data_IF_896493670267
#
_entry.id   IF_896493670267
#
_cell.length_a   1.000
_cell.length_b   1.000
_cell.length_c   1.000
_cell.angle_alpha   90.00
_cell.angle_beta   90.00
_cell.angle_gamma   90.00
#
_symmetry.space_group_name_H-M   'P 1'
#
loop_
_entity.id
_entity.type
_entity.pdbx_description
1 polymer ?
#
# COMPACT_ATOMS: atom_id res chain seq x y z
N UNK A 1 -81.26 -23.38 28.04
CA UNK A 1 -79.99 -22.77 28.93
C UNK A 1 -78.85 -22.31 28.48
N UNK A 2 -78.43 -21.24 28.51
CA UNK A 2 -77.44 -20.54 27.88
C UNK A 2 -75.95 -20.60 28.24
N UNK A 3 -74.70 -21.25 27.77
CA UNK A 3 -73.72 -20.97 27.37
C UNK A 3 -73.07 -20.37 26.48
N UNK A 4 -71.79 -19.45 26.83
CA UNK A 4 -71.55 -18.23 26.17
C UNK A 4 -70.07 -18.39 26.11
N UNK A 5 -69.16 -18.76 25.05
CA UNK A 5 -68.17 -18.59 25.24
C UNK A 5 -66.88 -19.45 24.78
N UNK A 6 -66.05 -19.46 23.89
CA UNK A 6 -64.82 -19.03 23.86
C UNK A 6 -64.56 -18.95 22.61
N UNK A 7 -63.28 -18.11 22.21
CA UNK A 7 -62.62 -17.87 20.98
C UNK A 7 -61.15 -18.52 21.34
N UNK A 8 -60.50 -18.69 20.09
CA UNK A 8 -59.14 -18.37 19.51
C UNK A 8 -59.12 -19.59 18.63
N UNK A 9 -58.81 -19.14 17.25
CA UNK A 9 -58.45 -18.43 16.39
C UNK A 9 -56.82 -18.91 16.35
N UNK A 10 -56.37 -19.15 15.87
CA UNK A 10 -55.17 -19.35 15.24
C UNK A 10 -53.48 -19.68 15.47
N UNK A 11 -52.65 -20.09 14.85
CA UNK A 11 -51.54 -19.47 15.13
C UNK A 11 -50.81 -21.31 14.93
N UNK A 12 -50.10 -21.60 14.15
CA UNK A 12 -48.69 -22.30 13.57
C UNK A 12 -48.14 -21.67 13.07
N UNK A 13 -46.84 -21.38 13.64
CA UNK A 13 -45.53 -20.37 13.14
C UNK A 13 -44.29 -20.56 13.71
N UNK A 14 -43.70 -21.03 13.08
CA UNK A 14 -42.33 -22.13 13.20
C UNK A 14 -41.26 -21.44 14.31
N UNK A 15 -40.60 -22.14 15.03
CA UNK A 15 -39.39 -21.70 15.71
C UNK A 15 -38.48 -20.88 14.50
N UNK A 16 -37.42 -19.84 14.88
CA UNK A 16 -36.86 -19.66 13.80
C UNK A 16 -35.82 -19.07 15.00
N UNK A 17 -34.84 -19.51 15.10
CA UNK A 17 -33.67 -19.43 15.64
C UNK A 17 -33.03 -18.63 14.54
N UNK A 18 -32.77 -17.26 14.37
CA UNK A 18 -32.34 -16.47 13.40
C UNK A 18 -31.06 -16.18 14.21
N UNK A 19 -29.86 -16.46 14.08
CA UNK A 19 -28.50 -16.67 15.28
C UNK A 19 -28.57 -14.91 14.79
N UNK A 20 -27.66 -14.44 15.99
CA UNK A 20 -26.13 -13.47 15.74
C UNK A 20 -25.33 -14.00 15.10
N UNK A 21 -25.20 -13.62 13.64
CA UNK A 21 -24.06 -13.95 12.85
C UNK A 21 -24.23 -13.13 11.60
N UNK A 22 -23.89 -12.00 12.13
CA UNK A 22 -23.85 -11.10 10.57
C UNK A 22 -22.43 -10.23 11.11
N UNK A 23 -21.90 -10.44 11.14
CA UNK A 23 -20.48 -9.28 10.95
C UNK A 23 -20.13 -8.61 9.85
N UNK A 24 -20.79 -8.08 9.24
CA UNK A 24 -21.00 -7.12 8.04
C UNK A 24 -19.24 -6.66 7.93
N UNK A 25 -18.94 -7.74 6.93
CA UNK A 25 -17.04 -7.62 6.39
C UNK A 25 -17.30 -6.18 5.76
N UNK A 26 -17.32 -5.26 7.05
CA UNK A 26 -16.49 -3.98 6.44
C UNK A 26 -15.43 -3.95 5.70
N UNK A 27 -15.27 -2.98 4.77
CA UNK A 27 -13.96 -2.95 4.15
C UNK A 27 -13.09 -3.15 5.28
N UNK A 28 -12.07 -4.13 4.25
CA UNK A 28 -10.71 -4.99 5.14
C UNK A 28 -10.03 -3.15 5.98
N UNK A 29 -9.78 -3.42 7.39
CA UNK A 29 -9.32 -2.26 8.11
C UNK A 29 -7.93 -1.87 7.67
N UNK A 30 -8.12 -1.17 6.98
CA UNK A 30 -6.61 0.14 6.60
C UNK A 30 -6.35 0.04 8.00
N UNK A 31 -5.43 -0.47 8.12
CA UNK A 31 -4.08 -0.60 10.19
C UNK A 31 -4.43 1.02 9.97
N UNK A 32 -5.39 1.52 11.27
CA UNK A 32 -4.70 2.80 11.33
C UNK A 32 -3.46 3.57 11.81
N UNK A 33 -2.89 2.61 12.07
CA UNK A 33 -0.73 2.86 12.52
C UNK A 33 -0.34 3.14 11.10
N UNK A 34 -0.80 2.50 10.32
CA UNK A 34 0.40 2.28 8.86
C UNK A 34 0.97 4.05 8.30
N UNK A 35 -0.05 4.80 8.63
CA UNK A 35 0.01 6.09 8.56
C UNK A 35 1.49 6.32 8.53
N UNK A 36 2.49 5.90 9.65
CA UNK A 36 4.01 6.25 10.14
C UNK A 36 4.60 4.77 10.01
N UNK A 37 4.28 3.65 9.63
CA UNK A 37 4.72 2.33 9.59
C UNK A 37 4.47 1.76 10.66
N UNK A 38 3.23 1.42 11.21
CA UNK A 38 2.96 0.28 12.17
C UNK A 38 2.49 -0.75 11.06
N UNK A 39 1.75 -2.14 11.53
CA UNK A 39 1.70 -3.16 11.06
C UNK A 39 1.09 -3.25 9.85
N UNK A 40 1.51 -3.37 8.72
CA UNK A 40 1.08 -3.71 7.82
C UNK A 40 -0.18 -5.13 7.77
N UNK A 41 -1.46 -5.39 7.53
CA UNK A 41 -2.57 -6.30 8.39
C UNK A 41 -1.84 -7.41 6.70
N UNK A 42 -1.37 -8.72 7.23
CA UNK A 42 -2.22 -9.63 5.90
C UNK A 42 -3.15 -10.36 5.68
N UNK A 43 -4.03 -10.21 4.87
CA UNK A 43 -3.73 -11.05 3.68
C UNK A 43 -3.88 -9.43 2.74
N UNK A 44 -4.29 -8.41 3.37
CA UNK A 44 -4.31 -7.02 2.20
C UNK A 44 -3.45 -6.05 1.75
N UNK A 45 -1.70 -6.58 2.59
CA UNK A 45 -0.68 -6.05 1.75
C UNK A 45 -0.19 -7.21 0.89
N UNK A 46 -0.49 -8.08 0.52
CA UNK A 46 0.03 -9.38 -0.05
C UNK A 46 -0.89 -8.62 -1.50
N UNK A 47 -2.54 -8.32 -1.68
CA UNK A 47 -3.29 -7.79 -2.48
C UNK A 47 -2.70 -6.24 -2.73
N UNK A 48 -2.16 -6.04 -2.00
CA UNK A 48 -1.88 -4.90 -2.50
C UNK A 48 -0.55 -3.95 -3.29
N UNK A 49 0.25 -5.01 -2.65
CA UNK A 49 1.30 -5.41 -3.89
C UNK A 49 1.41 -5.89 -5.32
N UNK A 50 0.09 -7.03 -5.17
CA UNK A 50 -0.08 -7.77 -6.35
C UNK A 50 -0.53 -6.79 -7.16
N UNK A 51 -1.30 -5.69 -6.86
CA UNK A 51 -1.85 -4.78 -7.77
C UNK A 51 -0.97 -3.66 -8.01
N UNK A 52 -0.44 -2.97 -6.96
CA UNK A 52 0.49 -2.26 -7.08
C UNK A 52 1.91 -2.42 -8.34
N UNK A 53 2.12 -3.45 -8.31
CA UNK A 53 3.42 -4.35 -9.64
C UNK A 53 2.83 -4.27 -10.68
N UNK A 54 1.27 -3.72 -11.20
CA UNK A 54 0.68 -3.00 -12.17
C UNK A 54 1.23 -2.33 -13.35
N UNK A 55 1.81 -1.41 -12.19
CA UNK A 55 2.44 -0.28 -12.22
C UNK A 55 3.95 0.06 -12.50
N UNK A 56 4.55 1.08 -13.18
CA UNK A 56 5.59 1.51 -13.04
C UNK A 56 6.25 1.86 -11.50
N UNK A 57 7.49 0.99 -11.60
CA UNK A 57 8.18 1.18 -9.98
C UNK A 57 9.04 2.63 -10.01
N UNK A 58 8.38 3.19 -8.80
CA UNK A 58 8.89 4.51 -8.49
C UNK A 58 7.77 5.45 -8.61
N UNK A 59 6.39 4.94 -9.07
CA UNK A 59 5.05 5.96 -9.72
C UNK A 59 4.37 5.64 -8.23
N UNK A 60 3.47 6.86 -8.05
CA UNK A 60 2.56 6.66 -6.69
C UNK A 60 1.54 5.36 -6.86
N UNK A 61 1.83 4.81 -7.75
CA UNK A 61 0.76 3.30 -7.36
C UNK A 61 1.84 2.44 -7.47
N UNK A 62 2.95 2.22 -7.38
CA UNK A 62 3.66 1.28 -7.25
C UNK A 62 5.32 2.29 -6.51
N UNK A 63 5.44 2.60 -5.45
CA UNK A 63 6.56 3.29 -4.84
C UNK A 63 7.33 2.27 -4.78
N UNK A 64 8.80 2.91 -4.48
CA UNK A 64 9.85 1.77 -4.09
C UNK A 64 10.04 2.03 -2.84
N UNK A 65 9.89 0.49 -2.77
CA UNK A 65 9.82 0.03 -0.84
C UNK A 65 11.26 0.61 -0.16
N UNK A 66 11.48 1.05 1.00
CA UNK A 66 12.35 1.24 1.51
C UNK A 66 12.52 0.58 2.91
N UNK A 67 13.41 0.34 3.77
CA UNK A 67 13.33 0.64 5.10
C UNK A 67 13.98 2.23 5.63
N UNK A 68 13.04 2.74 6.58
CA UNK A 68 13.54 4.29 6.68
C UNK A 68 14.02 5.18 5.43
N UNK A 69 13.97 6.10 6.17
CA UNK A 69 15.35 7.14 5.08
C UNK A 69 16.49 6.63 5.02
N UNK A 70 17.03 6.05 5.41
CA UNK A 70 18.16 5.36 5.44
C UNK A 70 17.97 3.88 3.89
N UNK A 71 17.42 3.11 3.90
CA UNK A 71 16.66 2.60 2.66
C UNK A 71 16.34 3.31 1.72
N UNK A 72 15.72 4.33 1.77
CA UNK A 72 15.92 5.39 0.40
C UNK A 72 17.04 5.51 0.22
N UNK A 73 18.21 6.25 0.69
CA UNK A 73 19.12 7.02 0.48
C UNK A 73 19.71 5.67 -0.27
N UNK A 74 19.64 4.41 0.19
CA UNK A 74 20.84 3.08 0.10
C UNK A 74 20.15 2.90 -1.01
N UNK A 75 18.91 2.78 -1.77
CA UNK A 75 18.44 2.96 -2.96
C UNK A 75 18.95 3.15 -3.98
N UNK A 76 18.78 4.82 -3.56
CA UNK A 76 18.99 6.45 -4.73
C UNK A 76 20.32 5.68 -4.88
N UNK A 77 21.39 5.96 -3.95
CA UNK A 77 23.10 5.93 -4.04
C UNK A 77 23.08 4.58 -5.33
N UNK A 78 22.38 3.55 -4.76
CA UNK A 78 22.73 2.63 -6.13
C UNK A 78 21.96 2.66 -7.36
N UNK A 79 21.26 3.44 -7.57
CA UNK A 79 21.03 3.86 -9.40
C UNK A 79 21.90 4.17 -9.86
N UNK A 80 22.08 3.87 -11.42
CA UNK A 80 22.68 4.22 -12.54
C UNK A 80 21.89 4.74 -13.80
N UNK A 81 22.12 5.69 -14.02
CA UNK A 81 22.00 6.45 -15.13
C UNK A 81 22.46 5.93 -16.25
N UNK A 82 21.87 5.68 -17.17
CA UNK A 82 22.27 5.03 -18.90
C UNK A 82 23.95 4.94 -18.99
N UNK A 83 24.57 6.17 -18.61
CA UNK A 83 25.76 6.18 -19.19
C UNK A 83 26.38 5.55 -17.95
N UNK A 84 25.91 4.75 -16.98
CA UNK A 84 26.69 4.10 -15.84
C UNK A 84 26.92 5.13 -14.56
N UNK A 85 26.77 6.41 -14.73
CA UNK A 85 27.19 7.44 -13.74
C UNK A 85 26.26 7.45 -12.57
N UNK A 86 26.46 7.50 -11.19
CA UNK A 86 24.97 7.91 -10.39
C UNK A 86 24.29 9.34 -10.38
N UNK A 87 22.72 9.13 -10.65
CA UNK A 87 22.47 10.70 -10.45
C UNK A 87 22.73 11.32 -8.91
N UNK A 88 22.10 12.45 -9.67
CA UNK A 88 21.96 13.65 -8.43
C UNK A 88 20.31 13.48 -8.28
N UNK A 89 20.30 14.02 -6.61
CA UNK A 89 19.02 13.49 -6.52
C UNK A 89 18.50 14.69 -5.30
N UNK A 90 17.31 14.69 -4.99
CA UNK A 90 16.95 16.07 -4.15
C UNK A 90 15.30 15.42 -3.47
N UNK A 91 14.87 15.48 -2.61
CA UNK A 91 13.38 15.22 -2.12
C UNK A 91 12.50 16.10 -1.67
N UNK A 92 11.89 16.15 -2.30
CA UNK A 92 11.28 17.62 -3.14
C UNK A 92 10.13 17.59 -2.30
N UNK A 93 9.32 16.45 -1.84
CA UNK A 93 8.03 16.60 -0.94
C UNK A 93 8.05 15.13 -0.75
N UNK A 94 6.38 15.27 -0.20
CA UNK A 94 5.61 14.13 0.56
C UNK A 94 4.32 13.96 0.32
N UNK A 95 3.79 12.97 -0.41
CA UNK A 95 2.05 12.54 -0.14
C UNK A 95 1.80 11.93 0.91
N UNK A 96 0.42 12.53 1.95
CA UNK A 96 -0.17 11.72 2.72
C UNK A 96 -0.78 10.71 2.70
N UNK A 97 -0.77 9.24 2.74
CA UNK A 97 -1.75 8.66 2.50
C UNK A 97 -0.88 7.66 0.75
N UNK A 98 -0.07 7.17 0.71
CA UNK A 98 0.33 6.62 -0.53
C UNK A 98 -0.74 5.24 -0.83
N UNK A 99 -0.39 4.18 -1.95
CA UNK A 99 -0.83 3.30 -2.22
C UNK A 99 -1.20 2.14 -1.23
N UNK A 100 -0.32 2.58 -0.27
CA UNK A 100 0.03 1.39 0.85
C UNK A 100 -0.42 2.07 2.49
N UNK A 101 -1.26 3.16 2.56
CA UNK A 101 -1.46 4.07 3.46
C UNK A 101 -0.86 4.70 4.34
N UNK A 102 0.46 5.00 3.74
CA UNK A 102 1.84 5.50 4.37
C UNK A 102 1.92 6.73 3.94
N UNK A 103 2.93 7.44 4.77
CA UNK A 103 3.62 8.26 3.95
C UNK A 103 4.31 7.97 2.76
N UNK A 104 4.71 8.87 1.22
CA UNK A 104 5.41 8.48 0.51
C UNK A 104 6.44 9.81 0.40
N UNK A 105 7.71 9.83 -0.22
CA UNK A 105 8.86 10.55 -0.31
C UNK A 105 8.54 11.21 -1.92
N UNK A 106 9.04 12.32 -2.18
CA UNK A 106 9.23 12.26 -3.54
C UNK A 106 10.60 12.81 -3.87
N UNK A 107 11.38 12.35 -4.93
CA UNK A 107 12.55 12.58 -5.03
C UNK A 107 12.74 12.96 -6.43
N UNK A 108 13.13 14.17 -6.54
CA UNK A 108 13.63 14.50 -8.09
C UNK A 108 15.00 13.96 -8.30
N UNK A 109 15.46 13.28 -9.35
CA UNK A 109 16.43 12.68 -9.69
C UNK A 109 17.26 12.75 -11.05
N UNK A 110 18.48 13.45 -11.01
CA UNK A 110 18.82 13.84 -12.60
C UNK A 110 20.22 13.16 -12.86
N UNK A 111 20.02 13.16 -14.36
CA UNK A 111 21.15 12.43 -15.18
C UNK A 111 21.88 13.27 -15.63
N UNK A 112 22.76 14.05 -15.18
CA UNK A 112 23.78 14.94 -16.10
C UNK A 112 23.80 14.44 -17.34
N UNK A 113 23.71 14.73 -18.65
CA UNK A 113 23.57 14.30 -19.75
C UNK A 113 23.93 13.15 -20.70
N UNK A 114 22.59 12.51 -19.26
CA UNK A 114 22.38 11.19 -19.51
C UNK A 114 20.88 11.05 -19.76
N UNK A 115 20.27 9.67 -20.30
CA UNK A 115 18.88 9.33 -20.07
C UNK A 115 19.00 8.50 -18.81
N UNK A 116 17.41 8.34 -18.00
CA UNK A 116 16.43 9.73 -18.50
C UNK A 116 17.18 11.39 -17.77
N UNK A 117 16.79 12.62 -18.57
CA UNK A 117 17.21 13.44 -17.93
C UNK A 117 16.81 13.64 -16.64
N UNK A 118 16.03 13.82 -16.33
CA UNK A 118 15.15 13.95 -14.81
C UNK A 118 13.66 13.12 -14.97
N UNK A 119 13.82 12.16 -13.79
CA UNK A 119 12.88 10.98 -12.94
C UNK A 119 12.10 11.82 -11.71
N UNK A 120 10.67 12.00 -11.45
CA UNK A 120 10.30 12.03 -10.11
C UNK A 120 10.00 10.35 -9.48
N UNK A 121 10.81 10.06 -8.71
CA UNK A 121 10.62 8.98 -7.89
C UNK A 121 9.97 8.92 -6.74
N UNK A 122 8.88 8.18 -6.48
CA UNK A 122 7.90 7.97 -5.25
C UNK A 122 8.30 6.81 -4.61
N UNK A 123 8.72 7.19 -2.96
CA UNK A 123 9.00 6.29 -2.27
C UNK A 123 8.50 5.62 -0.83
N UNK A 124 8.43 4.60 -0.30
CA UNK A 124 7.77 4.62 0.89
C UNK A 124 8.44 3.78 1.61
N UNK A 125 8.98 4.43 2.81
CA UNK A 125 9.75 4.14 3.47
C UNK A 125 9.51 3.31 4.70
N UNK A 126 8.26 2.92 4.56
CA UNK A 126 7.54 1.98 5.88
C UNK A 126 7.84 1.03 5.79
N UNK A 127 8.38 0.16 5.14
CA UNK A 127 8.83 -1.50 4.76
C UNK A 127 9.74 -1.70 5.85
N UNK A 128 9.54 -1.81 6.61
CA UNK A 128 10.61 -2.57 7.12
C UNK A 128 11.33 -3.91 7.17
N UNK A 129 12.98 -3.98 7.11
CA UNK A 129 13.70 -4.73 6.53
C UNK A 129 14.29 -4.92 5.10
N UNK A 130 12.81 -4.09 4.56
CA UNK A 130 13.24 -4.04 2.28
C UNK A 130 14.23 -3.79 1.93
N UNK A 131 14.59 -4.32 1.03
CA UNK A 131 15.57 -4.07 0.09
C UNK A 131 15.07 -4.38 -1.06
N UNK A 132 15.10 -3.10 -2.06
CA UNK A 132 14.41 -2.91 -3.45
C UNK A 132 15.57 -3.74 -4.59
N UNK A 133 15.69 -4.22 -5.00
CA UNK A 133 16.21 -5.02 -5.77
C UNK A 133 16.53 -4.75 -7.43
N UNK A 134 15.04 -3.94 -7.70
CA UNK A 134 15.10 -3.91 -9.12
C UNK A 134 15.02 -2.30 -9.13
N UNK A 135 15.76 -1.83 -10.39
CA UNK A 135 15.38 -0.57 -11.08
C UNK A 135 14.14 -0.21 -11.60
N UNK A 136 13.93 1.58 -10.86
CA UNK A 136 13.08 2.01 -11.58
C UNK A 136 13.62 2.53 -13.25
N UNK A 137 12.29 2.29 -13.84
CA UNK A 137 12.32 2.40 -15.51
C UNK A 137 13.42 3.16 -16.14
N UNK A 138 14.32 2.96 -16.69
CA UNK A 138 15.28 3.45 -17.36
C UNK A 138 16.50 3.95 -16.33
N UNK A 139 17.11 3.60 -15.70
CA UNK A 139 17.75 2.93 -14.58
C UNK A 139 18.55 1.49 -14.50
N UNK A 140 19.70 1.32 -13.79
CA UNK A 140 20.03 0.14 -13.52
C UNK A 140 20.53 0.53 -12.00
N UNK A 141 21.04 -0.59 -11.23
CA UNK A 141 21.46 -0.98 -10.06
C UNK A 141 23.19 -1.24 -10.18
N UNK A 142 23.76 -0.56 -9.45
CA UNK A 142 25.46 -0.82 -8.92
C UNK A 142 25.27 -2.34 -8.31
N UNK A 143 25.88 -2.88 -8.20
CA UNK A 143 26.18 -4.64 -7.36
C UNK A 143 26.34 -3.93 -5.82
N UNK A 144 26.30 -4.57 -4.95
CA UNK A 144 26.57 -4.59 -3.87
C UNK A 144 27.53 -4.50 -3.09
#
# INVERSE_FOLDING_TARGET
>A
MFRVSAIAAGGLAALLLSGCGGNSLGPARRSADVRMGGQYLQPWLDAALKQAARYPLGSPQNPVRADMPAGERAYLNRLRCRNGNPPTYERVGETKAGVFGSFVDHFDVRCQNSAPLRTLIVMDMYFPGHVETQPVDGFTLAPH
#
